data_IF_355123931843
#
_entry.id   IF_355123931843
#
_cell.length_a   1.000
_cell.length_b   1.000
_cell.length_c   1.000
_cell.angle_alpha   90.00
_cell.angle_beta   90.00
_cell.angle_gamma   90.00
#
_symmetry.space_group_name_H-M   'P 1'
#
loop_
_entity.id
_entity.type
_entity.pdbx_description
1 polymer ?
#
# COMPACT_ATOMS: atom_id res chain seq x y z
N UNK A 1 -16.16 4.41 6.51
CA UNK A 1 -14.46 4.52 6.85
C UNK A 1 -14.49 4.03 8.03
N UNK A 2 -13.49 3.48 8.36
CA UNK A 2 -12.83 3.01 9.71
C UNK A 2 -11.81 3.92 10.51
N UNK A 3 -11.70 5.19 10.10
CA UNK A 3 -10.66 5.88 10.81
C UNK A 3 -9.43 5.42 10.58
N UNK A 4 -8.83 4.54 9.97
CA UNK A 4 -7.88 4.21 10.19
C UNK A 4 -6.95 5.06 9.16
N UNK A 5 -5.98 5.78 8.60
CA UNK A 5 -5.28 6.35 7.81
C UNK A 5 -4.20 5.43 7.10
N UNK A 6 -4.17 5.27 5.82
CA UNK A 6 -3.37 4.44 5.08
C UNK A 6 -2.31 5.19 4.00
N UNK A 7 -1.71 4.73 3.15
CA UNK A 7 -0.83 5.38 2.28
C UNK A 7 -0.32 4.20 1.34
N UNK A 8 -0.46 4.78 -0.02
CA UNK A 8 -0.31 4.03 -1.21
C UNK A 8 1.62 4.15 -1.50
N UNK A 9 2.52 3.24 -1.43
CA UNK A 9 3.79 3.22 -2.19
C UNK A 9 4.21 2.40 -2.77
N UNK A 10 4.20 3.16 -3.97
CA UNK A 10 3.47 3.97 -4.69
C UNK A 10 2.27 3.72 -5.78
N UNK A 11 1.41 4.89 -6.14
CA UNK A 11 0.31 4.13 -7.64
C UNK A 11 0.84 4.34 -8.26
N UNK A 12 2.05 4.67 -9.04
CA UNK A 12 2.32 4.49 -10.50
C UNK A 12 4.26 3.88 -10.24
N UNK A 13 4.53 2.93 -10.90
CA UNK A 13 5.39 1.98 -11.32
C UNK A 13 6.59 3.04 -12.02
N UNK A 14 7.86 3.00 -11.51
CA UNK A 14 8.92 3.97 -11.89
C UNK A 14 8.62 3.93 -13.10
N UNK A 15 9.19 2.85 -14.25
CA UNK A 15 8.83 2.89 -15.45
C UNK A 15 7.72 3.54 -16.00
N UNK A 16 6.43 3.95 -15.64
CA UNK A 16 5.59 4.66 -16.50
C UNK A 16 5.49 5.68 -15.80
N UNK A 17 5.97 6.71 -14.91
CA UNK A 17 6.25 7.57 -14.64
C UNK A 17 7.00 8.61 -15.94
N UNK A 18 6.53 9.92 -16.10
CA UNK A 18 6.57 10.50 -16.76
C UNK A 18 8.01 11.05 -17.50
N UNK A 19 8.70 11.34 -16.82
CA UNK A 19 10.11 11.27 -17.02
C UNK A 19 10.84 10.27 -17.11
N UNK A 20 10.48 8.81 -17.28
CA UNK A 20 10.89 7.91 -17.59
C UNK A 20 10.44 6.67 -18.42
N UNK A 21 9.45 7.37 -19.38
CA UNK A 21 8.84 5.97 -19.44
C UNK A 21 9.22 6.01 -21.09
N UNK A 22 9.55 7.15 -21.85
CA UNK A 22 10.41 6.96 -22.80
C UNK A 22 11.84 5.96 -22.88
N UNK A 23 12.30 6.12 -21.92
CA UNK A 23 13.81 4.95 -21.42
C UNK A 23 13.61 3.84 -20.82
N UNK A 24 12.34 3.29 -20.24
CA UNK A 24 11.86 2.29 -19.75
C UNK A 24 11.67 1.13 -20.98
N UNK A 25 12.06 -0.07 -20.58
CA UNK A 25 11.77 -1.21 -21.09
C UNK A 25 10.41 -1.70 -20.99
N UNK A 26 9.64 -2.40 -21.81
CA UNK A 26 8.07 -2.90 -21.04
C UNK A 26 8.32 -4.45 -20.33
N UNK A 27 7.24 -4.72 -19.36
CA UNK A 27 7.10 -5.48 -19.01
C UNK A 27 7.70 -5.65 -17.26
N UNK A 28 7.43 -4.97 -16.55
CA UNK A 28 7.49 -5.23 -15.25
C UNK A 28 7.10 -5.28 -14.05
N UNK A 29 6.35 -6.87 -13.95
CA UNK A 29 5.22 -7.16 -14.01
C UNK A 29 5.00 -7.37 -12.31
N UNK A 30 6.51 -7.78 -11.17
CA UNK A 30 6.18 -7.54 -9.85
C UNK A 30 6.01 -5.73 -9.79
N UNK A 31 6.87 -4.51 -10.10
CA UNK A 31 5.89 -3.59 -10.36
C UNK A 31 4.88 -2.95 -10.41
N UNK A 32 4.54 -3.21 -11.67
CA UNK A 32 2.81 -2.89 -11.49
C UNK A 32 1.98 -3.46 -10.78
N UNK A 33 2.48 -4.85 -10.46
CA UNK A 33 1.29 -5.68 -9.48
C UNK A 33 1.38 -5.02 -8.28
N UNK A 34 2.74 -4.45 -7.56
CA UNK A 34 2.87 -3.87 -6.56
C UNK A 34 2.00 -2.43 -6.30
N UNK A 35 2.13 -1.57 -7.78
CA UNK A 35 1.80 -0.27 -7.69
C UNK A 35 0.49 -0.21 -7.58
N UNK A 36 -0.27 -1.47 -8.35
CA UNK A 36 -1.56 -1.65 -7.97
C UNK A 36 -2.54 -2.06 -6.91
N UNK A 37 -1.53 -3.07 -6.00
CA UNK A 37 -2.10 -3.66 -4.93
C UNK A 37 -1.64 -3.35 -3.35
N UNK A 38 -0.70 -2.37 -3.15
CA UNK A 38 0.10 -2.38 -1.96
C UNK A 38 -0.81 -1.16 -1.51
N UNK A 39 -0.65 -1.48 -0.07
CA UNK A 39 -1.11 -0.64 0.69
C UNK A 39 -0.57 -0.63 1.88
N UNK A 40 -0.20 0.85 2.28
CA UNK A 40 0.36 1.01 3.55
C UNK A 40 -0.33 1.08 4.76
N UNK A 41 -0.07 0.19 5.76
CA UNK A 41 -1.09 0.61 7.68
C UNK A 41 0.02 1.28 8.06
N UNK A 42 -0.67 1.94 9.18
CA UNK A 42 0.11 2.88 9.91
C UNK A 42 1.30 2.23 10.86
N UNK A 43 2.02 2.75 11.08
CA UNK A 43 3.42 2.31 11.66
C UNK A 43 4.31 3.65 12.29
N UNK A 44 4.48 3.58 13.23
CA UNK A 44 4.92 4.54 13.64
C UNK A 44 5.50 4.38 14.97
N UNK A 45 6.52 5.42 16.27
CA UNK A 45 6.72 5.19 16.94
C UNK A 45 5.77 5.18 18.18
N UNK A 46 5.00 6.14 18.32
CA UNK A 46 3.89 6.59 19.41
C UNK A 46 2.55 5.72 18.94
N UNK A 47 2.59 4.68 18.12
CA UNK A 47 1.40 3.87 17.75
C UNK A 47 1.02 2.63 18.91
N UNK A 48 0.22 2.96 19.38
CA UNK A 48 -0.35 2.08 20.60
C UNK A 48 -1.11 0.55 20.34
N UNK A 49 -0.53 -0.12 21.01
CA UNK A 49 -0.49 -2.02 20.89
C UNK A 49 -2.32 -2.11 20.75
N UNK A 50 -3.25 -1.21 21.47
CA UNK A 50 -4.73 -1.32 21.15
C UNK A 50 -4.98 -0.48 19.90
N UNK A 51 -4.28 0.46 19.43
CA UNK A 51 -4.42 0.93 18.14
C UNK A 51 -4.16 -0.20 16.68
N UNK A 52 -2.56 -1.07 16.92
CA UNK A 52 -2.44 -2.26 16.21
C UNK A 52 -3.61 -3.28 16.41
N UNK A 53 -4.21 -3.47 17.48
CA UNK A 53 -4.88 -4.76 17.56
C UNK A 53 -6.50 -4.23 16.94
N UNK A 54 -7.16 -2.93 17.07
CA UNK A 54 -8.02 -2.32 16.07
C UNK A 54 -7.58 -2.44 14.62
N UNK A 55 -6.43 -1.98 14.51
CA UNK A 55 -6.53 -2.10 12.68
C UNK A 55 -6.19 -3.79 12.33
N UNK A 56 -5.52 -4.61 13.12
CA UNK A 56 -5.46 -5.93 12.50
C UNK A 56 -6.98 -6.57 12.73
N UNK A 57 -7.66 -6.35 13.63
CA UNK A 57 -9.15 -6.87 14.19
C UNK A 57 -10.17 -6.24 12.93
N UNK A 58 -10.14 -5.02 12.22
CA UNK A 58 -10.48 -4.74 11.12
C UNK A 58 -10.36 -5.50 9.31
N UNK A 59 -9.07 -5.24 9.53
CA UNK A 59 -8.72 -6.58 8.35
C UNK A 59 -8.73 -7.63 8.32
N UNK A 60 -8.83 -7.95 9.19
CA UNK A 60 -9.73 -9.44 9.99
C UNK A 60 -11.02 -9.83 9.22
N UNK A 61 -12.06 -8.82 10.09
CA UNK A 61 -13.47 -8.76 9.79
C UNK A 61 -13.48 -8.52 8.31
N UNK A 62 -12.38 -7.35 7.25
CA UNK A 62 -12.54 -7.30 5.94
C UNK A 62 -12.43 -8.80 5.65
N UNK A 63 -11.77 -9.37 5.88
CA UNK A 63 -11.42 -11.29 5.22
C UNK A 63 -12.41 -11.88 5.05
N UNK A 64 -13.10 -11.62 6.61
CA UNK A 64 -14.75 -12.57 7.04
C UNK A 64 -13.91 -13.53 8.26
N UNK A 65 -12.84 -13.28 8.45
CA UNK A 65 -11.83 -14.11 9.67
C UNK A 65 -12.34 -13.01 11.33
#
# INVERSE_FOLDING_TARGET
SKGIFCGIHYPIPVHLLAPYREYAMKGYPNAEYHAETALSLPMYPDLKNDEVKMIAGEIKKFYGE
#
